data_IF_808956346843
#
_entry.id   IF_808956346843
#
_cell.length_a   1.000
_cell.length_b   1.000
_cell.length_c   1.000
_cell.angle_alpha   90.00
_cell.angle_beta   90.00
_cell.angle_gamma   90.00
#
_symmetry.space_group_name_H-M   'P 1'
#
loop_
_entity.id
_entity.type
_entity.pdbx_description
1 polymer ?
#
# COMPACT_ATOMS: atom_id res chain seq x y z
N UNK A 1 2.23 -0.93 -14.09
CA UNK A 1 3.51 -1.37 -14.47
C UNK A 1 4.46 -1.16 -13.61
N UNK A 2 4.59 0.33 -13.27
CA UNK A 2 5.53 0.64 -12.14
C UNK A 2 5.32 -0.11 -10.55
N UNK A 3 4.57 -0.54 -10.18
CA UNK A 3 4.80 -1.63 -9.14
C UNK A 3 4.85 -3.30 -9.50
N UNK A 4 4.70 -3.43 -10.86
CA UNK A 4 5.21 -5.45 -11.42
C UNK A 4 6.76 -5.10 -11.23
N UNK A 5 7.17 -3.97 -12.06
CA UNK A 5 8.68 -3.95 -12.39
C UNK A 5 9.58 -3.50 -10.61
N UNK A 6 8.84 -2.64 -9.69
CA UNK A 6 9.46 -3.30 -8.74
C UNK A 6 9.73 -4.07 -8.42
N UNK A 7 8.98 -5.16 -7.81
CA UNK A 7 8.79 -6.34 -7.29
C UNK A 7 9.51 -7.41 -8.07
N UNK A 8 9.88 -7.31 -9.33
CA UNK A 8 10.21 -8.30 -9.89
C UNK A 8 12.12 -7.51 -9.80
N UNK A 9 12.43 -6.51 -9.64
CA UNK A 9 13.58 -5.79 -9.49
C UNK A 9 14.34 -6.23 -7.82
N UNK A 10 13.07 -6.59 -6.87
CA UNK A 10 13.40 -6.77 -5.30
C UNK A 10 13.54 -8.06 -5.38
N UNK A 11 12.58 -8.93 -5.84
CA UNK A 11 13.40 -10.62 -6.74
C UNK A 11 14.34 -11.04 -6.60
N UNK A 12 14.65 -9.74 -7.73
CA UNK A 12 16.21 -10.16 -8.38
C UNK A 12 16.91 -10.18 -7.44
N UNK A 13 16.95 -8.28 -6.91
CA UNK A 13 18.02 -8.59 -5.44
C UNK A 13 17.96 -9.26 -4.87
N UNK A 14 17.09 -10.15 -4.17
CA UNK A 14 17.08 -10.47 -3.38
C UNK A 14 17.75 -11.81 -3.40
N UNK A 15 17.19 -12.58 -4.61
CA UNK A 15 17.77 -13.93 -5.57
C UNK A 15 19.59 -13.80 -5.49
N UNK A 16 19.72 -12.41 -6.20
CA UNK A 16 21.75 -11.95 -5.84
C UNK A 16 22.04 -12.41 -4.84
N UNK A 17 21.53 -11.26 -3.90
CA UNK A 17 21.98 -11.52 -2.28
C UNK A 17 22.11 -13.09 -1.72
N UNK A 18 20.78 -14.19 -1.92
CA UNK A 18 21.68 -15.06 -1.67
C UNK A 18 22.27 -16.10 -2.16
N UNK A 19 22.57 -15.67 -3.98
CA UNK A 19 23.46 -16.72 -4.45
C UNK A 19 25.22 -16.12 -3.68
N UNK A 20 25.56 -14.67 -3.28
CA UNK A 20 26.12 -13.98 -3.14
C UNK A 20 26.15 -14.44 -1.61
N UNK A 21 25.93 -14.80 -0.56
CA UNK A 21 25.95 -15.50 0.75
C UNK A 21 26.22 -17.05 0.34
N UNK A 22 25.78 -17.70 0.16
CA UNK A 22 25.71 -19.00 -0.75
C UNK A 22 26.92 -19.52 -1.50
N UNK A 23 27.91 -18.97 -2.27
CA UNK A 23 29.38 -18.20 -3.02
C UNK A 23 29.94 -17.96 -1.75
N UNK A 24 29.67 -17.26 -1.01
CA UNK A 24 30.97 -16.59 -0.19
C UNK A 24 30.86 -17.80 0.97
N UNK A 25 29.84 -18.53 1.20
CA UNK A 25 29.95 -19.18 2.58
C UNK A 25 30.75 -20.63 1.89
N UNK A 26 30.58 -20.98 0.51
CA UNK A 26 31.02 -22.16 -0.23
C UNK A 26 32.72 -21.96 0.02
N UNK A 27 33.29 -21.10 0.17
CA UNK A 27 34.52 -20.39 -0.28
C UNK A 27 35.49 -20.05 1.01
N UNK A 28 34.38 -20.00 2.13
CA UNK A 28 34.69 -19.67 3.44
C UNK A 28 36.03 -18.60 4.47
N UNK A 29 35.93 -17.64 3.14
CA UNK A 29 36.90 -16.91 3.94
C UNK A 29 36.32 -15.82 4.30
N UNK A 30 35.37 -15.13 4.49
CA UNK A 30 34.66 -13.83 4.62
C UNK A 30 33.47 -14.01 5.44
N UNK A 31 33.76 -14.38 6.74
CA UNK A 31 32.55 -14.52 7.63
C UNK A 31 32.01 -13.16 7.96
N UNK A 32 32.56 -12.08 7.88
CA UNK A 32 31.71 -11.05 8.15
C UNK A 32 31.04 -10.27 6.83
N UNK A 33 31.10 -10.53 6.11
CA UNK A 33 30.57 -10.39 4.24
C UNK A 33 29.27 -11.10 4.62
N UNK A 34 29.44 -12.22 5.00
CA UNK A 34 28.34 -13.61 5.12
C UNK A 34 27.14 -12.80 6.72
N UNK A 35 27.56 -12.51 7.51
CA UNK A 35 26.68 -11.82 8.37
C UNK A 35 25.95 -10.88 8.32
N UNK A 36 26.78 -9.45 7.07
CA UNK A 36 25.57 -8.73 6.41
C UNK A 36 24.85 -8.53 5.89
N UNK A 37 25.36 -9.53 4.76
CA UNK A 37 24.09 -10.30 4.54
C UNK A 37 22.63 -11.30 4.68
N UNK A 38 22.77 -11.40 6.10
CA UNK A 38 22.13 -12.23 6.78
C UNK A 38 21.20 -10.75 7.37
N UNK A 39 21.81 -10.03 7.87
CA UNK A 39 20.90 -8.39 8.81
C UNK A 39 20.22 -8.14 7.77
N UNK A 40 20.83 -7.81 6.46
CA UNK A 40 20.52 -7.27 5.32
C UNK A 40 18.70 -8.20 5.33
N UNK A 41 18.91 -9.93 4.96
CA UNK A 41 17.35 -10.25 4.86
C UNK A 41 16.56 -10.19 6.09
N UNK A 42 16.96 -9.95 6.88
CA UNK A 42 15.96 -9.79 8.38
C UNK A 42 15.64 -8.40 8.07
N UNK A 43 16.45 -7.23 7.86
CA UNK A 43 16.13 -6.29 7.96
C UNK A 43 14.93 -5.63 6.81
N UNK A 44 15.18 -6.63 5.75
CA UNK A 44 14.08 -6.74 4.33
C UNK A 44 12.85 -7.22 4.94
N UNK A 45 12.88 -8.78 5.44
CA UNK A 45 11.91 -9.10 6.01
C UNK A 45 11.04 -8.38 6.87
N UNK A 46 11.69 -7.35 7.94
CA UNK A 46 10.97 -6.85 8.78
C UNK A 46 10.38 -5.55 8.19
N UNK A 47 11.10 -4.93 7.18
CA UNK A 47 10.35 -3.47 6.29
C UNK A 47 9.09 -4.37 5.66
N UNK A 48 9.20 -5.46 5.04
CA UNK A 48 7.75 -5.65 4.54
C UNK A 48 6.85 -6.24 5.58
N UNK A 49 7.26 -6.92 6.52
CA UNK A 49 5.56 -6.98 7.17
C UNK A 49 5.27 -6.33 7.83
N UNK A 50 6.59 -4.86 7.97
CA UNK A 50 5.79 -3.59 8.99
C UNK A 50 5.12 -2.84 7.70
N UNK A 51 5.33 -2.99 6.28
CA UNK A 51 4.34 -2.40 5.32
C UNK A 51 3.35 -2.76 5.02
N UNK A 52 3.20 -4.12 5.73
CA UNK A 52 1.52 -5.04 5.09
C UNK A 52 0.69 -4.53 6.23
N UNK A 53 1.13 -4.46 7.34
CA UNK A 53 0.77 -4.47 8.74
C UNK A 53 0.28 -2.94 8.89
N UNK A 54 0.86 -1.92 8.08
CA UNK A 54 0.53 -0.21 7.33
C UNK A 54 -0.51 -0.43 6.93
N UNK A 55 -0.59 -1.00 5.13
CA UNK A 55 -1.75 -1.21 4.12
C UNK A 55 -2.62 -1.46 5.39
N UNK A 56 -2.74 -2.74 6.26
CA UNK A 56 -3.91 -3.20 6.66
C UNK A 56 -4.46 -2.59 7.55
N UNK A 57 -3.48 -1.44 8.37
CA UNK A 57 -3.86 -0.89 9.47
C UNK A 57 -4.61 0.41 8.69
N UNK A 58 -4.17 1.09 7.80
CA UNK A 58 -4.76 2.17 6.72
C UNK A 58 -6.10 1.98 6.24
N UNK A 59 -6.51 0.74 5.44
CA UNK A 59 -7.45 0.11 4.93
C UNK A 59 -8.42 -0.24 6.34
N UNK A 60 -8.10 -0.57 7.49
CA UNK A 60 -9.09 -0.25 8.69
C UNK A 60 -9.17 0.90 9.19
N UNK A 61 -8.39 1.67 9.01
CA UNK A 61 -8.68 3.11 9.22
C UNK A 61 -9.48 4.01 7.93
N UNK A 62 -9.55 3.12 6.92
CA UNK A 62 -10.48 3.90 5.69
C UNK A 62 -12.02 2.82 5.83
N UNK A 63 -11.54 1.80 6.50
CA UNK A 63 -13.25 0.89 6.77
C UNK A 63 -13.76 1.19 7.80
N UNK A 64 -13.29 2.16 9.05
CA UNK A 64 -13.77 1.97 10.22
C UNK A 64 -13.56 3.56 10.75
N UNK A 65 -13.15 4.50 9.90
CA UNK A 65 -13.54 5.96 10.55
C UNK A 65 -13.72 6.91 9.31
N UNK A 66 -14.05 6.33 8.15
CA UNK A 66 -15.15 7.89 7.17
C UNK A 66 -16.06 7.65 8.54
N UNK A 67 -16.12 8.50 9.51
CA UNK A 67 -17.39 8.98 10.52
C UNK A 67 -18.38 8.45 9.43
N UNK A 68 -19.39 7.92 10.08
CA UNK A 68 -20.83 8.16 9.89
C UNK A 68 -21.70 9.53 8.42
N UNK A 69 -21.22 9.25 7.29
CA UNK A 69 -21.43 10.32 6.78
C UNK A 69 -23.28 10.45 6.95
N UNK A 70 -23.36 11.53 7.25
CA UNK A 70 -24.45 12.14 8.51
C UNK A 70 -25.22 11.66 6.81
N UNK A 71 -26.73 11.62 7.11
CA UNK A 71 -27.65 11.03 6.21
C UNK A 71 -28.16 11.85 5.17
N UNK A 72 -27.68 12.88 5.22
CA UNK A 72 -28.16 14.40 4.61
C UNK A 72 -26.92 14.48 3.79
N UNK A 73 -25.65 14.06 3.42
CA UNK A 73 -24.41 13.65 2.59
C UNK A 73 -24.42 12.77 2.21
N UNK A 74 -25.05 11.54 2.87
CA UNK A 74 -25.42 10.19 1.72
C UNK A 74 -26.42 10.39 0.93
N UNK A 75 -27.82 11.15 1.26
CA UNK A 75 -28.67 11.56 -0.09
C UNK A 75 -28.49 12.49 -0.86
N UNK A 76 -27.58 13.49 -0.56
CA UNK A 76 -26.78 14.34 -1.58
C UNK A 76 -26.27 13.72 -2.53
N UNK A 77 -24.96 12.56 -1.88
CA UNK A 77 -24.35 12.37 -2.95
C UNK A 77 -25.35 10.91 -3.62
N UNK A 78 -26.32 10.42 -3.30
CA UNK A 78 -26.87 9.22 -3.88
C UNK A 78 -27.38 10.17 -4.98
N UNK A 79 -28.56 11.82 -4.60
CA UNK A 79 -28.68 12.32 -5.53
C UNK A 79 -28.24 12.74 -7.06
N UNK A 80 -26.49 13.10 -6.67
CA UNK A 80 -25.29 13.37 -7.20
C UNK A 80 -24.90 11.77 -7.93
N UNK A 81 -25.40 11.33 -7.73
CA UNK A 81 -24.71 9.79 -8.82
C UNK A 81 -26.19 9.52 -9.99
N UNK A 82 -27.11 9.48 -9.11
CA UNK A 82 -28.59 9.61 -9.96
C UNK A 82 -28.71 10.30 -11.06
N UNK A 83 -27.97 11.68 -10.92
CA UNK A 83 -27.97 12.66 -12.05
C UNK A 83 -26.67 12.33 -13.22
N UNK A 84 -25.79 11.31 -12.70
CA UNK A 84 -24.91 11.39 -13.33
C UNK A 84 -23.81 12.35 -13.32
N UNK A 85 -23.37 12.80 -12.08
CA UNK A 85 -22.75 14.17 -11.79
C UNK A 85 -21.55 13.87 -10.64
N UNK A 86 -20.77 12.50 -11.16
CA UNK A 86 -19.67 11.55 -10.43
C UNK A 86 -18.23 12.82 -10.08
N UNK A 87 -18.19 13.32 -11.31
CA UNK A 87 -17.18 14.09 -10.75
C UNK A 87 -17.36 15.42 -9.60
N UNK A 88 -18.85 15.92 -9.58
CA UNK A 88 -19.21 16.28 -8.15
C UNK A 88 -19.20 15.99 -7.06
N UNK A 89 -19.94 14.53 -7.19
CA UNK A 89 -19.79 13.66 -5.76
C UNK A 89 -18.45 13.47 -5.05
N UNK A 90 -17.45 13.05 -6.26
CA UNK A 90 -16.34 12.65 -5.86
C UNK A 90 -15.56 13.96 -5.58
N UNK A 91 -15.69 15.28 -5.91
CA UNK A 91 -15.49 16.00 -4.95
C UNK A 91 -15.85 16.82 -4.03
N UNK A 92 -17.32 16.78 -3.87
CA UNK A 92 -17.90 16.51 -2.60
C UNK A 92 -17.06 16.11 -1.19
N UNK A 93 -17.17 14.65 -1.71
CA UNK A 93 -16.71 13.47 -0.78
C UNK A 93 -14.95 14.22 0.08
N UNK A 94 -14.13 14.91 -1.13
CA UNK A 94 -12.84 14.88 -0.50
C UNK A 94 -13.21 16.32 0.43
N UNK A 95 -13.96 17.23 -0.14
CA UNK A 95 -14.04 18.21 0.87
C UNK A 95 -14.70 18.01 2.10
N UNK A 96 -15.29 17.26 1.98
CA UNK A 96 -16.12 16.48 3.69
C UNK A 96 -14.81 15.76 4.24
N UNK A 97 -13.80 14.70 3.65
CA UNK A 97 -12.98 14.55 3.96
C UNK A 97 -11.47 15.20 3.69
N UNK A 98 -10.89 16.11 4.05
CA UNK A 98 -9.67 15.98 3.61
C UNK A 98 -8.73 15.42 4.17
N UNK A 99 -7.79 14.09 3.21
CA UNK A 99 -7.03 13.02 3.44
C UNK A 99 -7.68 12.18 2.69
N UNK A 100 -8.71 11.92 1.75
CA UNK A 100 -9.19 10.88 0.46
C UNK A 100 -8.01 11.54 -0.45
N UNK A 101 -7.54 9.83 -0.91
CA UNK A 101 -6.93 10.10 -2.26
C UNK A 101 -8.21 10.70 -3.90
N UNK A 102 -7.79 10.70 -4.46
CA UNK A 102 -8.31 11.12 -5.71
C UNK A 102 -9.62 9.17 -5.72
N UNK A 103 -8.43 8.61 -6.04
CA UNK A 103 -9.06 7.18 -6.14
C UNK A 103 -10.23 6.61 -5.40
N UNK A 104 -9.75 7.01 -4.09
CA UNK A 104 -10.21 6.61 -2.69
C UNK A 104 -11.74 7.67 -2.63
N UNK A 105 -11.71 8.32 -3.36
CA UNK A 105 -12.89 9.33 -3.04
C UNK A 105 -13.86 8.49 -4.18
N UNK A 106 -13.71 8.43 -5.72
CA UNK A 106 -13.94 7.95 -6.48
C UNK A 106 -14.39 6.33 -6.21
N UNK A 107 -13.50 5.45 -5.40
CA UNK A 107 -14.35 4.02 -5.51
C UNK A 107 -15.24 4.08 -4.46
N UNK A 108 -15.24 5.08 -3.37
CA UNK A 108 -16.54 4.81 -2.31
C UNK A 108 -17.48 5.88 -3.05
N UNK A 109 -17.63 6.83 -3.98
CA UNK A 109 -18.95 7.31 -4.73
C UNK A 109 -19.01 5.78 -5.49
N UNK A 110 -18.56 5.02 -6.37
CA UNK A 110 -18.88 4.09 -6.90
C UNK A 110 -19.59 2.90 -6.52
N UNK A 111 -18.90 2.63 -4.97
CA UNK A 111 -19.60 1.51 -3.98
C UNK A 111 -20.92 2.29 -3.64
N UNK A 112 -21.47 3.32 -3.64
CA UNK A 112 -23.10 3.59 -2.81
C UNK A 112 -24.24 3.50 -3.76
#
# INVERSE_FOLDING_TARGET
MKTYLYRACLVLCYVYLLFMIGHNFYYGENLLITWIGVVGVILFIAGSVLKIISDKKLKRTTGGELREFSEAQLDELRALKATGQTVKAVKKVRIWYPGLGLLEAKNLVDSM
#
